data_IF_974473539343
#
_entry.id   IF_974473539343
#
_cell.length_a   1.000
_cell.length_b   1.000
_cell.length_c   1.000
_cell.angle_alpha   90.00
_cell.angle_beta   90.00
_cell.angle_gamma   90.00
#
_symmetry.space_group_name_H-M   'P 1'
#
loop_
_entity.id
_entity.type
_entity.pdbx_description
1 polymer ?
#
# COMPACT_ATOMS: atom_id res chain seq x y z
N UNK A 1 2.94 -11.61 3.32
CA UNK A 1 2.71 -10.85 1.78
C UNK A 1 2.80 -9.54 1.83
N UNK A 2 3.43 -9.05 0.79
CA UNK A 2 3.55 -7.64 0.74
C UNK A 2 2.35 -7.05 0.18
N UNK A 3 2.26 -6.09 0.22
CA UNK A 3 1.25 -4.94 -0.56
C UNK A 3 1.41 -3.73 -1.19
N UNK A 4 2.12 -3.44 -2.26
CA UNK A 4 2.25 -2.17 -2.71
C UNK A 4 0.91 -1.50 -3.22
N UNK A 5 0.64 -0.72 -2.36
CA UNK A 5 -0.65 0.20 -2.46
C UNK A 5 -1.12 0.68 -4.07
N UNK A 6 -1.85 1.07 -4.91
CA UNK A 6 -2.48 1.18 -5.42
C UNK A 6 -2.12 0.93 -6.84
N UNK A 7 -2.01 1.44 -8.19
CA UNK A 7 -1.38 0.60 -9.01
C UNK A 7 -2.54 0.96 -10.84
N UNK A 8 -2.28 1.06 -11.80
CA UNK A 8 -2.67 0.88 -12.57
C UNK A 8 -3.19 2.79 -13.30
N UNK A 9 -4.94 2.23 -13.17
CA UNK A 9 -5.34 4.15 -13.22
C UNK A 9 -5.49 4.17 -12.03
N UNK A 10 -5.32 4.00 -10.55
CA UNK A 10 -4.83 4.86 -9.44
C UNK A 10 -3.36 5.04 -9.31
N UNK A 11 -2.92 6.26 -9.84
CA UNK A 11 -1.38 7.01 -9.54
C UNK A 11 -1.19 6.93 -8.22
N UNK A 12 -2.80 7.10 -7.29
CA UNK A 12 -2.27 8.06 -5.78
C UNK A 12 -2.11 9.23 -5.91
N UNK A 13 -1.03 9.39 -4.93
CA UNK A 13 -0.33 10.77 -4.64
C UNK A 13 0.59 11.17 -5.93
N UNK A 14 0.66 12.63 -5.96
CA UNK A 14 1.53 13.20 -6.82
C UNK A 14 2.77 13.97 -6.19
N UNK A 15 4.43 13.68 -5.99
CA UNK A 15 4.72 14.36 -5.71
C UNK A 15 5.19 15.90 -6.57
N UNK A 16 6.06 16.97 -5.48
CA UNK A 16 6.29 18.32 -6.86
C UNK A 16 6.72 17.74 -8.00
N UNK A 17 7.49 17.09 -7.90
CA UNK A 17 8.22 16.57 -9.39
C UNK A 17 7.60 15.08 -10.26
N UNK A 18 6.26 15.31 -10.14
CA UNK A 18 5.43 14.16 -10.96
C UNK A 18 5.75 13.04 -10.46
N UNK A 19 6.67 12.55 -9.09
CA UNK A 19 6.78 11.67 -8.68
C UNK A 19 5.54 10.52 -8.23
N UNK A 20 4.66 9.09 -9.02
CA UNK A 20 3.50 8.98 -8.54
C UNK A 20 4.31 7.45 -6.98
N UNK A 21 3.03 7.67 -6.35
CA UNK A 21 3.24 7.22 -5.35
C UNK A 21 3.36 5.48 -6.05
N UNK A 22 2.26 4.87 -6.36
CA UNK A 22 2.21 3.60 -7.18
C UNK A 22 4.22 3.16 -7.88
N UNK A 23 4.46 3.82 -8.27
CA UNK A 23 5.91 3.58 -8.47
C UNK A 23 6.99 3.38 -7.41
N UNK A 24 6.80 4.42 -6.47
CA UNK A 24 7.73 4.12 -5.65
C UNK A 24 7.52 3.36 -4.67
N UNK A 25 6.29 2.88 -4.30
CA UNK A 25 5.67 1.59 -3.16
C UNK A 25 5.84 0.12 -4.10
N UNK A 26 5.59 0.30 -5.59
CA UNK A 26 6.02 -1.15 -6.32
C UNK A 26 7.93 -1.41 -5.78
N UNK A 27 8.78 -0.43 -5.99
CA UNK A 27 10.08 -0.70 -6.11
C UNK A 27 10.35 -1.54 -4.86
N UNK A 28 9.84 -0.56 -3.54
CA UNK A 28 10.08 -0.82 -2.46
C UNK A 28 9.73 -1.76 -1.87
N UNK A 29 8.10 -2.65 -2.46
CA UNK A 29 7.98 -3.97 -2.06
C UNK A 29 8.72 -4.57 -3.08
N UNK A 30 9.70 -4.81 -4.48
CA UNK A 30 10.49 -5.49 -4.79
C UNK A 30 11.28 -5.74 -4.22
N UNK A 31 12.07 -4.39 -3.43
CA UNK A 31 12.96 -4.26 -2.38
C UNK A 31 13.17 -5.24 -1.58
N UNK A 32 11.66 -5.15 -0.89
CA UNK A 32 11.58 -5.90 0.33
C UNK A 32 11.49 -7.41 0.20
N UNK A 33 10.83 -7.52 -0.78
CA UNK A 33 10.75 -9.52 -1.43
C UNK A 33 12.08 -9.72 -1.08
N UNK A 34 12.82 -9.12 -2.55
CA UNK A 34 14.35 -9.53 -2.58
C UNK A 34 14.92 -9.70 -1.21
N UNK A 35 15.21 -8.80 -0.40
CA UNK A 35 16.11 -8.93 1.06
C UNK A 35 15.28 -10.23 1.75
N UNK A 36 13.24 -10.27 2.31
CA UNK A 36 12.53 -11.28 2.52
C UNK A 36 13.28 -12.74 2.20
N UNK A 37 13.28 -12.99 0.67
CA UNK A 37 13.37 -14.40 0.16
C UNK A 37 14.70 -15.06 -0.32
N UNK A 38 15.81 -14.02 0.80
CA UNK A 38 17.56 -14.12 0.81
C UNK A 38 17.68 -15.06 2.52
N UNK A 39 16.42 -14.98 3.52
CA UNK A 39 16.01 -15.26 4.91
C UNK A 39 15.27 -16.82 4.45
N UNK A 40 16.71 -17.78 5.75
CA UNK A 40 16.00 -18.41 5.59
C UNK A 40 14.87 -19.27 6.37
N UNK A 41 13.80 -19.85 5.59
CA UNK A 41 12.44 -19.85 6.18
C UNK A 41 11.82 -18.59 6.21
N UNK A 42 12.00 -17.97 5.72
CA UNK A 42 10.53 -16.71 5.08
C UNK A 42 10.45 -16.77 3.43
N UNK A 43 9.16 -16.29 3.14
CA UNK A 43 8.90 -16.50 1.89
C UNK A 43 7.81 -15.25 1.36
N UNK A 44 8.15 -14.27 0.40
CA UNK A 44 7.14 -13.17 0.26
C UNK A 44 6.78 -13.47 -1.09
N UNK A 45 5.43 -13.19 -1.21
CA UNK A 45 4.88 -12.81 -2.04
C UNK A 45 3.69 -11.28 -2.10
N UNK A 46 3.80 -10.92 -3.70
CA UNK A 46 3.16 -9.96 -3.26
C UNK A 46 1.48 -9.70 -3.87
N UNK A 47 0.67 -9.00 -3.59
CA UNK A 47 -0.26 -8.35 -4.14
C UNK A 47 -0.24 -8.27 -5.65
N UNK A 48 0.45 -7.11 -6.12
CA UNK A 48 0.93 -6.91 -7.66
C UNK A 48 2.65 -6.72 -7.60
N UNK A 49 3.08 -7.33 -8.97
CA UNK A 49 4.14 -7.25 -9.06
C UNK A 49 4.48 -6.46 -10.47
N UNK A 50 3.54 -5.55 -10.96
CA UNK A 50 3.02 -4.45 -12.16
C UNK A 50 2.64 -3.37 -12.10
N UNK A 51 2.65 -2.78 -12.96
CA UNK A 51 1.73 -1.28 -12.66
C UNK A 51 0.35 -2.12 -13.25
N UNK A 52 -0.65 -2.63 -12.71
CA UNK A 52 -2.12 -2.97 -12.53
C UNK A 52 -2.84 -2.66 -11.29
N UNK A 53 -3.97 -1.89 -11.49
CA UNK A 53 -4.99 -1.83 -10.57
C UNK A 53 -5.27 -3.42 -10.13
N UNK A 54 -5.27 -3.43 -8.43
CA UNK A 54 -5.92 -4.17 -7.77
C UNK A 54 -7.07 -4.07 -6.52
N UNK A 55 -8.29 -4.52 -6.66
CA UNK A 55 -9.08 -4.28 -5.83
C UNK A 55 -8.98 -4.43 -4.43
N UNK A 56 -9.04 -3.27 -3.65
CA UNK A 56 -9.00 -3.42 -2.04
C UNK A 56 -9.39 -5.14 -1.36
N UNK A 57 -10.11 -5.27 -1.78
CA UNK A 57 -11.18 -6.94 -1.03
C UNK A 57 -10.30 -7.53 -2.00
N UNK A 58 -9.71 -7.99 -2.66
CA UNK A 58 -8.52 -8.82 -3.73
C UNK A 58 -7.33 -9.39 -2.90
N UNK A 59 -7.10 -7.77 -2.84
CA UNK A 59 -5.53 -7.70 -1.93
C UNK A 59 -5.68 -8.74 -0.71
N UNK A 60 -6.65 -8.78 0.27
CA UNK A 60 -6.74 -9.39 0.89
C UNK A 60 -7.26 -10.37 0.98
N UNK A 61 -7.74 -11.18 0.34
CA UNK A 61 -8.34 -12.22 -0.60
C UNK A 61 -6.75 -13.62 -1.26
N UNK A 62 -6.01 -12.63 -1.66
CA UNK A 62 -4.85 -13.10 -2.03
C UNK A 62 -3.86 -13.20 -1.09
N UNK A 63 -3.84 -12.50 -0.19
CA UNK A 63 -3.28 -12.81 1.45
C UNK A 63 -3.82 -13.94 2.01
N UNK A 64 -5.21 -14.11 2.56
CA UNK A 64 -6.11 -15.13 2.82
C UNK A 64 -5.49 -16.53 1.85
N UNK A 65 -5.65 -16.52 0.64
CA UNK A 65 -5.54 -17.40 -0.21
C UNK A 65 -4.16 -18.13 -0.35
N UNK A 66 -2.95 -17.69 0.24
CA UNK A 66 -1.78 -17.59 0.10
C UNK A 66 -1.43 -17.93 1.68
N UNK A 67 -2.14 -18.32 2.41
CA UNK A 67 -1.81 -18.27 3.66
C UNK A 67 -0.90 -17.39 4.65
N UNK A 68 -0.61 -16.27 4.44
CA UNK A 68 0.10 -15.50 4.62
C UNK A 68 -0.08 -15.24 6.01
N UNK A 69 1.24 -15.55 6.85
CA UNK A 69 1.42 -15.16 8.09
C UNK A 69 1.31 -13.71 8.72
N UNK A 70 1.71 -12.81 7.62
CA UNK A 70 2.01 -11.41 7.80
C UNK A 70 1.25 -10.86 6.32
N UNK A 71 0.89 -9.97 6.69
CA UNK A 71 0.17 -8.94 5.72
C UNK A 71 0.97 -7.41 6.16
N UNK A 72 1.47 -6.81 5.01
CA UNK A 72 2.21 -5.25 5.29
C UNK A 72 1.67 -4.66 3.78
N UNK A 73 1.20 -3.46 4.01
CA UNK A 73 0.57 -2.30 2.70
C UNK A 73 1.91 -1.61 3.17
N UNK A 74 2.18 -0.89 1.68
CA UNK A 74 3.43 -0.12 1.62
C UNK A 74 2.84 0.77 0.81
N UNK A 75 2.60 1.98 1.18
CA UNK A 75 1.92 3.57 0.95
C UNK A 75 3.12 4.28 1.36
N UNK A 76 3.06 5.42 0.18
CA UNK A 76 4.01 7.01 0.33
C UNK A 76 2.86 7.90 0.58
N UNK A 77 1.59 7.66 0.95
CA UNK A 77 0.80 8.81 1.04
C UNK A 77 1.27 10.50 1.08
N UNK A 78 0.34 11.25 0.78
CA UNK A 78 0.46 12.86 0.79
C UNK A 78 -0.56 13.01 1.87
N UNK A 79 -0.24 14.39 2.06
CA UNK A 79 -1.30 15.21 3.14
C UNK A 79 -1.29 16.46 2.64
N UNK A 80 -1.75 17.15 2.93
CA UNK A 80 -2.25 18.80 2.44
C UNK A 80 -1.13 19.69 2.63
N UNK A 81 -0.74 19.43 3.70
CA UNK A 81 0.52 19.99 4.32
C UNK A 81 1.97 19.16 4.09
N UNK A 82 2.70 20.13 3.06
CA UNK A 82 4.05 19.66 2.54
C UNK A 82 5.17 19.64 4.26
N UNK A 83 4.66 20.25 5.16
CA UNK A 83 5.43 20.23 6.81
C UNK A 83 5.35 18.77 6.90
N UNK A 84 3.81 17.79 6.52
CA UNK A 84 4.26 16.32 7.56
C UNK A 84 4.82 15.82 6.36
N UNK A 85 6.04 15.45 7.12
CA UNK A 85 7.15 14.04 6.82
C UNK A 85 7.70 13.29 8.16
N UNK A 86 8.39 12.07 7.22
CA UNK A 86 8.41 10.82 8.13
C UNK A 86 8.23 10.28 7.92
N UNK A 87 8.66 8.63 8.39
CA UNK A 87 7.66 7.28 8.57
C UNK A 87 6.73 7.26 9.62
N UNK A 88 5.50 6.48 9.44
CA UNK A 88 4.61 6.07 10.07
C UNK A 88 4.56 4.81 9.78
N UNK A 89 3.76 4.13 10.63
CA UNK A 89 3.42 2.55 10.92
C UNK A 89 1.81 2.46 11.26
N UNK A 90 0.97 1.89 10.86
CA UNK A 90 -0.20 1.76 10.93
C UNK A 90 -1.43 0.18 11.12
N UNK A 91 -1.37 0.13 12.20
CA UNK A 91 -2.04 -1.00 12.43
C UNK A 91 -3.93 -0.88 12.15
N UNK A 92 -4.62 -1.85 12.05
CA UNK A 92 -6.22 -1.82 11.91
C UNK A 92 -6.77 -1.59 13.68
N UNK A 93 -7.64 -0.63 13.48
CA UNK A 93 -8.09 -0.57 14.93
C UNK A 93 -10.07 -0.43 14.34
N UNK A 94 -10.64 -1.29 15.15
CA UNK A 94 -12.31 -1.45 14.65
C UNK A 94 -12.87 -0.47 15.42
N UNK A 95 -12.06 0.68 16.68
CA UNK A 95 -12.40 1.49 17.85
C UNK A 95 -12.63 2.47 17.15
N UNK A 96 -12.00 3.18 16.14
CA UNK A 96 -11.63 4.35 15.54
C UNK A 96 -10.08 4.62 15.63
N UNK A 97 -9.48 5.69 14.97
CA UNK A 97 -8.36 5.65 14.36
C UNK A 97 -7.79 6.98 16.00
N UNK A 98 -6.27 6.64 15.85
CA UNK A 98 -6.33 6.99 17.15
C UNK A 98 -5.60 8.32 16.88
N UNK A 99 -5.43 8.67 15.83
CA UNK A 99 -5.50 10.63 15.25
C UNK A 99 -6.59 10.83 14.01
N UNK A 100 -6.26 12.34 14.05
CA UNK A 100 -7.32 13.15 12.87
C UNK A 100 -6.72 12.76 11.81
N UNK A 101 -5.16 12.44 11.56
CA UNK A 101 -4.22 12.33 10.84
C UNK A 101 -3.88 10.70 10.41
N UNK A 102 -3.81 9.90 11.26
CA UNK A 102 -4.31 8.26 10.69
C UNK A 102 -6.05 8.11 10.32
N UNK A 103 -7.06 8.96 10.73
CA UNK A 103 -8.41 8.80 9.68
C UNK A 103 -8.34 9.97 8.53
N UNK A 104 -7.57 10.54 8.34
CA UNK A 104 -7.73 11.22 6.95
C UNK A 104 -6.96 10.39 6.44
N UNK A 105 -5.93 9.21 7.04
CA UNK A 105 -5.21 8.61 6.07
C UNK A 105 -5.76 7.20 5.31
N UNK A 106 -6.75 6.87 6.60
CA UNK A 106 -7.56 6.08 6.17
C UNK A 106 -8.48 6.35 5.22
N UNK A 107 -9.08 6.98 5.16
CA UNK A 107 -10.17 7.86 3.95
C UNK A 107 -9.79 7.72 2.56
N UNK A 108 -8.40 8.08 2.95
CA UNK A 108 -7.96 8.70 1.21
C UNK A 108 -7.63 7.02 0.69
N UNK A 109 -7.06 6.29 1.32
CA UNK A 109 -6.45 4.59 1.28
C UNK A 109 -7.98 4.00 0.50
N UNK A 110 -9.23 3.88 1.85
CA UNK A 110 -10.36 3.39 1.32
C UNK A 110 -10.73 3.86 -0.23
N UNK A 111 -10.63 4.77 -0.48
CA UNK A 111 -11.17 6.00 -2.17
C UNK A 111 -10.45 5.03 -3.67
N UNK A 112 -9.18 3.83 -2.94
CA UNK A 112 -8.35 3.59 -4.00
C UNK A 112 -9.39 2.64 -4.71
N UNK A 113 -10.58 2.03 -4.45
CA UNK A 113 -11.67 1.11 -4.81
C UNK A 113 -12.05 1.62 -6.06
N UNK A 114 -12.24 3.44 -5.68
CA UNK A 114 -13.52 4.25 -6.34
C UNK A 114 -12.47 4.76 -7.73
N UNK A 115 -11.27 5.13 -7.41
CA UNK A 115 -10.43 5.73 -8.26
C UNK A 115 -10.20 5.05 -9.62
N UNK A 116 -9.20 3.51 -8.87
CA UNK A 116 -9.14 1.68 -10.13
C UNK A 116 -9.88 1.57 -9.96
N UNK A 117 -11.57 1.42 -9.88
CA UNK A 117 -12.42 0.94 -10.41
C UNK A 117 -13.49 1.99 -11.52
N UNK A 118 -13.68 2.84 -11.96
CA UNK A 118 -14.06 3.87 -12.47
C UNK A 118 -13.91 3.42 -14.46
N UNK A 119 -13.31 2.39 -14.17
CA UNK A 119 -12.87 2.41 -15.87
C UNK A 119 -14.21 1.11 -16.09
#
# INVERSE_FOLDING_TARGET
MIDPGHGGEDPSAHGKYKTREKDIVLKIGRYLKALINKERNMKAYMTRNEDVFIPLRVRVAKARKQRADLFVSIHADAFTSRAARGSSVFALSTSGATSAAARFLAQTQNEADFIGGSA
#
